data_IF_267625377998
#
_entry.id   IF_267625377998
#
_cell.length_a   1.000
_cell.length_b   1.000
_cell.length_c   1.000
_cell.angle_alpha   90.00
_cell.angle_beta   90.00
_cell.angle_gamma   90.00
#
_symmetry.space_group_name_H-M   'P 1'
#
loop_
_entity.id
_entity.type
_entity.pdbx_description
1 polymer ?
#
# COMPACT_ATOMS: atom_id res chain seq x y z
N UNK A 1 -9.10 -45.04 -41.72
CA UNK A 1 -8.76 -44.58 -41.58
C UNK A 1 -9.27 -42.90 -41.39
N UNK A 2 -8.72 -42.58 -40.57
CA UNK A 2 -9.64 -41.10 -39.48
C UNK A 2 -8.90 -40.46 -39.44
N UNK A 3 -8.76 -39.52 -40.50
CA UNK A 3 -7.01 -38.33 -40.00
C UNK A 3 -7.69 -37.33 -38.90
N UNK A 4 -6.60 -37.53 -38.15
CA UNK A 4 -6.03 -36.39 -37.50
C UNK A 4 -7.28 -34.84 -37.57
N UNK A 5 -7.75 -35.17 -36.72
CA UNK A 5 -8.78 -33.61 -35.71
C UNK A 5 -7.54 -32.98 -34.83
N UNK A 6 -6.93 -32.03 -35.36
CA UNK A 6 -6.51 -31.06 -34.90
C UNK A 6 -6.68 -30.18 -33.66
N UNK A 7 -5.11 -30.49 -32.84
CA UNK A 7 -5.37 -29.70 -31.72
C UNK A 7 -5.42 -28.55 -31.88
N UNK A 8 -6.39 -27.46 -30.90
CA UNK A 8 -6.72 -26.33 -30.98
C UNK A 8 -7.66 -25.80 -30.08
N UNK A 9 -7.73 -25.87 -29.06
CA UNK A 9 -8.72 -25.89 -28.27
C UNK A 9 -8.22 -25.48 -26.51
N UNK A 10 -6.96 -25.77 -27.06
CA UNK A 10 -6.07 -25.30 -25.37
C UNK A 10 -5.23 -24.61 -25.38
N UNK A 11 -5.17 -23.67 -25.48
CA UNK A 11 -4.43 -22.39 -25.65
C UNK A 11 -4.62 -21.16 -25.88
N UNK A 12 -6.13 -21.14 -25.92
CA UNK A 12 -6.92 -19.35 -25.38
C UNK A 12 -7.38 -19.28 -23.78
N UNK A 13 -7.10 -20.09 -23.25
CA UNK A 13 -7.81 -20.05 -22.00
C UNK A 13 -7.16 -19.76 -20.86
N UNK A 14 -5.89 -19.77 -21.08
CA UNK A 14 -4.51 -19.87 -20.44
C UNK A 14 -4.08 -18.49 -20.24
N UNK A 15 -3.83 -17.59 -21.28
CA UNK A 15 -3.42 -16.42 -21.83
C UNK A 15 -4.43 -15.08 -21.49
N UNK A 16 -5.91 -15.42 -21.16
CA UNK A 16 -6.65 -14.59 -21.10
C UNK A 16 -6.44 -14.50 -18.90
N UNK A 17 -6.06 -15.17 -18.15
CA UNK A 17 -6.37 -15.39 -16.81
C UNK A 17 -5.13 -13.99 -16.05
N UNK A 18 -4.10 -14.00 -17.04
CA UNK A 18 -2.82 -13.20 -16.44
C UNK A 18 -3.17 -11.56 -16.88
N UNK A 19 -4.04 -11.51 -17.20
CA UNK A 19 -4.52 -10.03 -17.60
C UNK A 19 -5.08 -9.37 -16.56
N UNK A 20 -5.77 -10.33 -15.93
CA UNK A 20 -6.96 -9.56 -14.87
C UNK A 20 -6.18 -9.56 -13.17
N UNK A 21 -5.56 -10.54 -13.26
CA UNK A 21 -4.49 -10.31 -12.11
C UNK A 21 -3.75 -8.90 -11.64
N UNK A 22 -3.16 -8.73 -13.10
CA UNK A 22 -2.45 -7.11 -13.27
C UNK A 22 -3.47 -6.57 -12.45
N UNK A 23 -4.41 -5.90 -12.84
CA UNK A 23 -5.48 -5.05 -12.81
C UNK A 23 -5.91 -5.01 -11.17
N UNK A 24 -6.02 -6.09 -10.51
CA UNK A 24 -6.00 -6.32 -9.38
C UNK A 24 -4.77 -6.02 -8.41
N UNK A 25 -3.74 -5.95 -9.08
CA UNK A 25 -2.69 -5.04 -8.52
C UNK A 25 -2.30 -3.91 -8.78
N UNK A 26 -3.53 -3.22 -9.52
CA UNK A 26 -3.09 -1.44 -8.95
C UNK A 26 -4.04 -0.82 -8.23
N UNK A 27 -4.79 -2.13 -8.11
CA UNK A 27 -5.89 -1.56 -7.22
C UNK A 27 -5.97 -1.92 -5.84
N UNK A 28 -4.83 -2.98 -5.49
CA UNK A 28 -4.29 -2.90 -4.30
C UNK A 28 -3.17 -1.90 -3.89
N UNK A 29 -2.31 -1.30 -5.02
CA UNK A 29 -1.33 -0.31 -4.71
C UNK A 29 -2.22 1.12 -4.00
N UNK A 30 -3.09 1.26 -4.35
CA UNK A 30 -3.65 2.63 -4.36
C UNK A 30 -4.78 2.56 -2.77
N UNK A 31 -4.74 1.36 -3.01
CA UNK A 31 -5.37 0.76 -1.37
C UNK A 31 -4.65 0.97 -0.43
N UNK A 32 -3.15 0.38 -0.14
CA UNK A 32 -2.09 0.27 0.52
C UNK A 32 -1.95 1.35 0.92
N UNK A 33 -1.26 2.43 -0.48
CA UNK A 33 -0.97 4.38 0.02
C UNK A 33 -2.34 4.76 0.77
N UNK A 34 -3.20 4.68 0.49
CA UNK A 34 -4.72 5.20 0.92
C UNK A 34 -4.61 4.19 2.61
N UNK A 35 -4.43 3.47 3.14
CA UNK A 35 -4.29 3.10 3.96
C UNK A 35 -2.93 3.79 5.34
N UNK A 36 -1.93 3.39 4.35
CA UNK A 36 -0.28 4.12 4.69
C UNK A 36 -0.57 5.49 5.63
N UNK A 37 -1.70 6.40 4.59
CA UNK A 37 -2.22 7.68 5.49
C UNK A 37 -2.73 7.81 6.09
N UNK A 38 -3.89 6.89 5.89
CA UNK A 38 -4.85 6.80 7.01
C UNK A 38 -4.36 6.01 8.39
N UNK A 39 -3.63 5.76 8.69
CA UNK A 39 -2.44 5.71 9.57
C UNK A 39 -1.83 6.44 10.04
N UNK A 40 -1.43 6.89 9.26
CA UNK A 40 -0.47 8.00 10.08
C UNK A 40 -1.04 8.92 10.62
N UNK A 41 -2.12 9.59 10.12
CA UNK A 41 -3.62 10.48 10.17
C UNK A 41 -3.71 10.13 11.82
N UNK A 42 -4.60 8.75 11.70
CA UNK A 42 -4.62 8.33 13.08
C UNK A 42 -3.82 8.74 14.36
N UNK A 43 -2.09 8.19 13.73
CA UNK A 43 -1.42 8.71 15.15
C UNK A 43 -0.93 9.97 15.30
N UNK A 44 -1.08 11.11 14.56
CA UNK A 44 -1.14 12.67 14.37
C UNK A 44 -2.36 12.78 15.50
N UNK A 45 -3.78 12.17 15.01
CA UNK A 45 -4.67 12.47 15.93
C UNK A 45 -4.46 12.31 17.35
N UNK A 46 -4.07 10.86 17.43
CA UNK A 46 -3.65 10.47 19.03
C UNK A 46 -2.61 11.42 19.52
N UNK A 47 -1.31 11.50 18.42
CA UNK A 47 -0.37 12.76 19.48
C UNK A 47 -1.09 13.93 19.98
N UNK A 48 -1.65 14.73 18.69
CA UNK A 48 -2.77 15.79 18.96
C UNK A 48 -3.07 15.97 20.59
N UNK A 49 -4.80 14.96 20.52
CA UNK A 49 -5.31 14.75 21.95
C UNK A 49 -4.33 14.64 23.07
N UNK A 50 -2.70 14.14 23.08
CA UNK A 50 -1.96 14.01 24.11
C UNK A 50 -1.63 15.13 24.22
N UNK A 51 -1.45 15.93 23.20
CA UNK A 51 -0.78 17.50 23.73
C UNK A 51 -1.78 18.57 24.42
N UNK A 52 -3.64 17.75 23.97
CA UNK A 52 -4.45 18.84 24.39
C UNK A 52 -4.93 18.15 26.14
N UNK A 53 -4.49 16.99 26.25
CA UNK A 53 -4.90 16.60 27.47
C UNK A 53 -3.78 17.03 28.46
N UNK A 54 -2.60 17.46 27.88
CA UNK A 54 -1.41 18.03 28.86
C UNK A 54 -2.00 19.80 29.42
N UNK A 55 -2.75 20.04 28.53
CA UNK A 55 -2.90 21.62 28.97
C UNK A 55 -4.06 21.63 30.03
N UNK A 56 -4.56 20.36 30.07
CA UNK A 56 -5.80 19.73 31.92
C UNK A 56 -5.05 18.96 32.68
N UNK A 57 -3.61 19.13 32.63
CA UNK A 57 -2.94 18.30 33.48
C UNK A 57 -2.32 16.86 33.18
N UNK A 58 -2.39 16.39 31.94
CA UNK A 58 -2.02 15.33 31.58
C UNK A 58 -1.05 14.91 31.85
N UNK A 59 -0.32 13.54 31.02
CA UNK A 59 0.68 13.17 31.27
C UNK A 59 1.63 13.66 30.18
N UNK A 60 3.01 14.04 30.70
CA UNK A 60 3.72 14.84 29.60
C UNK A 60 4.52 14.00 29.18
N UNK A 61 4.94 12.57 29.67
CA UNK A 61 5.82 11.78 28.96
C UNK A 61 5.04 10.85 28.38
N UNK A 62 3.35 10.67 28.37
CA UNK A 62 2.52 10.37 27.23
C UNK A 62 2.73 10.96 25.37
N UNK A 63 2.56 12.13 26.05
CA UNK A 63 2.75 13.16 24.89
C UNK A 63 3.35 13.27 24.01
N UNK A 64 4.61 13.27 24.74
CA UNK A 64 6.14 13.21 24.03
C UNK A 64 6.13 11.87 23.70
N UNK A 65 5.72 10.60 24.09
CA UNK A 65 5.85 9.09 23.17
C UNK A 65 5.59 9.38 22.47
N UNK A 66 4.00 10.12 22.59
CA UNK A 66 2.65 9.95 21.12
C UNK A 66 3.09 10.99 20.21
N UNK A 67 4.32 12.23 20.54
CA UNK A 67 4.71 12.60 19.51
C UNK A 67 5.69 12.07 18.96
N UNK A 68 6.86 11.15 19.52
CA UNK A 68 8.17 10.24 18.83
C UNK A 68 7.26 8.93 17.90
N UNK A 69 6.24 8.65 18.03
CA UNK A 69 5.55 7.80 17.51
C UNK A 69 4.89 8.09 16.07
N UNK A 70 4.50 9.35 16.58
CA UNK A 70 3.88 10.43 15.19
C UNK A 70 5.20 10.57 14.28
N UNK A 71 6.41 11.14 15.00
CA UNK A 71 7.37 11.43 14.13
C UNK A 71 8.04 10.03 12.73
N UNK A 72 8.39 9.21 13.93
CA UNK A 72 8.47 8.05 13.29
C UNK A 72 8.17 7.12 12.45
N UNK A 73 6.75 7.14 12.63
CA UNK A 73 5.84 6.62 12.00
C UNK A 73 5.49 7.08 10.26
N UNK A 74 5.46 8.89 10.24
CA UNK A 74 5.80 9.79 9.17
C UNK A 74 6.99 9.24 8.61
N UNK A 75 8.10 8.88 9.29
CA UNK A 75 9.46 8.55 8.05
C UNK A 75 9.29 7.37 7.70
N UNK A 76 8.12 6.40 8.37
CA UNK A 76 8.33 5.32 7.66
C UNK A 76 7.40 4.96 6.44
N UNK A 77 6.17 6.18 6.62
CA UNK A 77 5.74 6.30 5.62
C UNK A 77 6.16 6.69 4.20
N UNK A 78 6.99 8.01 4.62
CA UNK A 78 8.05 8.23 3.20
C UNK A 78 8.77 7.24 2.71
N UNK A 79 9.10 6.30 3.67
CA UNK A 79 10.35 5.05 2.81
C UNK A 79 8.82 3.85 2.19
N UNK A 80 8.11 3.68 2.99
CA UNK A 80 7.41 3.16 2.24
C UNK A 80 6.32 3.64 1.04
N UNK A 81 6.20 5.08 0.98
CA UNK A 81 5.83 5.86 -0.17
C UNK A 81 6.88 6.02 -1.41
N UNK A 82 8.16 5.69 -1.02
CA UNK A 82 9.43 5.65 -2.03
C UNK A 82 9.45 4.68 -2.61
N UNK A 83 9.25 3.05 -1.82
CA UNK A 83 9.61 2.18 -2.16
C UNK A 83 8.34 1.40 -3.13
N UNK A 84 7.46 2.30 -2.50
CA UNK A 84 6.03 2.16 -3.84
C UNK A 84 5.83 2.61 -4.84
N UNK A 85 6.26 3.79 -4.75
CA UNK A 85 7.08 4.77 -6.20
C UNK A 85 7.64 3.92 -7.39
N UNK A 86 9.09 3.55 -6.86
CA UNK A 86 9.67 2.65 -7.28
C UNK A 86 9.23 1.42 -7.83
N UNK A 87 8.27 0.50 -7.15
CA UNK A 87 7.77 -0.95 -7.44
C UNK A 87 6.63 -0.20 -8.60
N UNK A 88 6.22 0.73 -8.71
CA UNK A 88 5.18 1.37 -9.67
C UNK A 88 6.10 1.88 -10.87
N UNK A 89 7.21 2.23 -10.99
CA UNK A 89 8.13 2.51 -12.15
C UNK A 89 8.42 1.18 -12.57
N UNK A 90 9.13 0.36 -11.82
CA UNK A 90 9.46 -1.03 -12.32
C UNK A 90 8.70 -1.68 -13.15
N UNK A 91 7.49 -1.98 -12.40
CA UNK A 91 6.50 -2.84 -13.09
C UNK A 91 5.66 -1.93 -14.35
N UNK A 92 5.89 -1.01 -14.73
CA UNK A 92 5.72 -0.07 -15.79
C UNK A 92 6.74 -0.07 -17.15
N UNK A 93 8.43 -0.39 -16.45
CA UNK A 93 9.16 -0.77 -17.44
C UNK A 93 9.14 -2.39 -17.53
N UNK A 94 8.89 -2.89 -17.03
CA UNK A 94 8.90 -4.30 -17.20
C UNK A 94 7.46 -4.68 -19.01
N UNK A 95 6.70 -3.56 -19.03
CA UNK A 95 5.42 -3.82 -19.67
C UNK A 95 6.01 -3.07 -21.35
N UNK A 96 6.80 -1.96 -21.48
CA UNK A 96 7.31 -1.36 -22.81
C UNK A 96 8.30 -2.73 -23.37
#
# INVERSE_FOLDING_TARGET
MSEFKILGSGVGQDVQQTLNDKKDAAGGFDTALKNAFSEVDAIQKEADKAIKELTTGGDVTKAVLAMEKADMSFQLMLEVRNKLLNAYDEVMRMQV
#
